data_IF_298863604501
#
_entry.id   IF_298863604501
#
_cell.length_a   1.000
_cell.length_b   1.000
_cell.length_c   1.000
_cell.angle_alpha   90.00
_cell.angle_beta   90.00
_cell.angle_gamma   90.00
#
_symmetry.space_group_name_H-M   'P 1'
#
loop_
_entity.id
_entity.type
_entity.pdbx_description
1 polymer ?
#
# COMPACT_ATOMS: atom_id res chain seq x y z
N UNK A 1 -18.36 -4.54 -41.62
CA UNK A 1 -19.76 -4.66 -40.98
C UNK A 1 -20.29 -5.73 -40.80
N UNK A 2 -21.03 -7.12 -40.30
CA UNK A 2 -21.78 -8.41 -41.20
C UNK A 2 -23.36 -7.74 -41.22
N UNK A 3 -23.81 -7.69 -41.61
CA UNK A 3 -25.76 -8.14 -42.39
C UNK A 3 -26.20 -8.26 -40.58
N UNK A 4 -27.38 -8.33 -40.50
CA UNK A 4 -27.81 -8.51 -39.40
C UNK A 4 -28.01 -10.72 -39.29
N UNK A 5 -28.58 -10.75 -40.28
CA UNK A 5 -28.47 -12.51 -40.68
C UNK A 5 -27.72 -13.05 -40.43
N UNK A 6 -26.23 -12.66 -41.11
CA UNK A 6 -24.77 -13.45 -41.05
C UNK A 6 -24.52 -13.20 -39.78
N UNK A 7 -24.47 -11.99 -39.03
CA UNK A 7 -24.16 -11.82 -37.54
C UNK A 7 -25.05 -13.07 -36.71
N UNK A 8 -25.51 -13.41 -36.84
CA UNK A 8 -26.85 -14.10 -36.09
C UNK A 8 -26.45 -15.78 -36.70
N UNK A 9 -26.39 -16.18 -37.70
CA UNK A 9 -26.04 -17.56 -38.10
C UNK A 9 -24.79 -17.83 -37.73
N UNK A 10 -23.18 -16.47 -37.59
CA UNK A 10 -22.07 -16.97 -37.49
C UNK A 10 -22.10 -17.23 -35.84
N UNK A 11 -22.96 -16.26 -35.33
CA UNK A 11 -23.09 -16.30 -33.31
C UNK A 11 -23.37 -17.68 -32.97
N UNK A 12 -24.79 -18.08 -33.61
CA UNK A 12 -25.34 -19.52 -33.45
C UNK A 12 -24.20 -20.82 -33.97
N UNK A 13 -23.77 -20.64 -34.70
CA UNK A 13 -22.59 -21.35 -35.27
C UNK A 13 -21.39 -21.37 -34.21
N UNK A 14 -21.34 -20.74 -33.44
CA UNK A 14 -20.43 -20.71 -32.59
C UNK A 14 -21.07 -21.25 -30.85
N UNK A 15 -22.01 -20.68 -30.42
CA UNK A 15 -22.91 -20.92 -29.30
C UNK A 15 -23.71 -22.66 -29.43
N UNK A 16 -23.44 -23.12 -30.69
CA UNK A 16 -24.00 -24.42 -30.72
C UNK A 16 -23.28 -25.54 -31.10
N UNK A 17 -22.05 -24.93 -31.78
CA UNK A 17 -21.29 -26.18 -32.65
C UNK A 17 -19.82 -25.70 -31.81
N UNK A 18 -19.56 -24.46 -31.40
CA UNK A 18 -18.50 -24.12 -31.08
C UNK A 18 -17.55 -23.83 -31.95
N UNK A 19 -18.18 -23.38 -33.24
CA UNK A 19 -17.12 -23.49 -34.52
C UNK A 19 -16.05 -21.84 -34.47
N UNK A 20 -14.72 -22.56 -34.20
CA UNK A 20 -13.61 -21.55 -33.98
C UNK A 20 -13.92 -20.11 -35.14
N UNK A 21 -13.99 -20.91 -36.32
CA UNK A 21 -14.14 -19.64 -37.33
C UNK A 21 -14.83 -19.25 -37.62
N UNK A 22 -16.41 -19.08 -37.62
CA UNK A 22 -17.53 -18.58 -36.99
C UNK A 22 -17.32 -17.10 -36.07
N UNK A 23 -16.32 -17.73 -34.80
CA UNK A 23 -16.04 -16.54 -33.67
C UNK A 23 -15.12 -15.83 -34.37
N UNK A 24 -13.57 -16.51 -35.02
CA UNK A 24 -12.97 -15.40 -35.81
C UNK A 24 -13.41 -14.82 -36.49
N UNK A 25 -14.19 -15.13 -37.71
CA UNK A 25 -14.90 -13.94 -38.10
C UNK A 25 -15.94 -12.97 -37.91
N UNK A 26 -16.32 -12.69 -36.37
CA UNK A 26 -17.06 -12.39 -35.75
C UNK A 26 -16.13 -11.24 -35.50
N UNK A 27 -15.26 -11.81 -34.80
CA UNK A 27 -13.93 -11.11 -33.92
C UNK A 27 -13.61 -9.98 -35.31
N UNK A 28 -13.02 -10.47 -36.19
CA UNK A 28 -12.19 -9.62 -36.95
C UNK A 28 -13.07 -8.53 -38.08
N UNK A 29 -14.65 -9.04 -38.00
CA UNK A 29 -15.48 -8.15 -38.71
C UNK A 29 -16.06 -6.52 -37.66
N UNK A 30 -15.44 -7.09 -36.60
CA UNK A 30 -15.08 -5.62 -35.50
C UNK A 30 -14.06 -5.18 -34.83
N UNK A 31 -12.92 -5.53 -35.69
CA UNK A 31 -11.62 -5.10 -35.39
C UNK A 31 -11.85 -3.47 -35.13
N UNK A 32 -12.41 -2.59 -36.35
CA UNK A 32 -12.44 -1.45 -36.35
C UNK A 32 -12.78 -0.63 -35.33
N UNK A 33 -14.31 -1.36 -34.63
CA UNK A 33 -14.99 -1.25 -33.91
C UNK A 33 -14.36 -0.62 -32.05
N UNK A 34 -13.63 -1.32 -32.01
CA UNK A 34 -12.29 -2.16 -30.92
C UNK A 34 -11.67 -0.33 -30.93
N UNK A 35 -10.83 -0.78 -32.09
CA UNK A 35 -9.58 0.20 -32.47
C UNK A 35 -10.52 1.90 -32.39
N UNK A 36 -11.53 2.20 -33.00
CA UNK A 36 -12.14 3.25 -32.56
C UNK A 36 -12.78 3.78 -31.14
N UNK A 37 -13.05 2.51 -30.69
CA UNK A 37 -12.88 3.00 -28.90
C UNK A 37 -11.69 2.83 -28.45
N UNK A 38 -10.88 2.17 -28.42
CA UNK A 38 -9.49 2.84 -27.86
C UNK A 38 -9.03 4.04 -28.10
N UNK A 39 -8.73 4.68 -29.39
CA UNK A 39 -8.63 5.81 -29.67
C UNK A 39 -9.20 7.33 -28.74
N UNK A 40 -10.40 6.74 -27.61
CA UNK A 40 -11.00 7.64 -27.22
C UNK A 40 -9.82 7.85 -25.77
N UNK A 41 -9.08 6.89 -25.31
CA UNK A 41 -8.28 6.28 -24.40
C UNK A 41 -6.90 6.98 -24.75
N UNK A 42 -6.53 7.64 -25.51
CA UNK A 42 -4.79 8.11 -25.99
C UNK A 42 -3.97 8.89 -24.78
N UNK A 43 -5.08 9.51 -24.31
CA UNK A 43 -5.24 10.75 -23.16
C UNK A 43 -4.36 10.20 -21.80
N UNK A 44 -3.97 8.79 -21.77
CA UNK A 44 -3.20 8.51 -20.43
C UNK A 44 -1.96 7.95 -20.25
N UNK A 45 -1.15 7.94 -21.50
CA UNK A 45 0.26 7.92 -21.62
C UNK A 45 0.62 6.33 -22.26
N UNK A 46 -0.17 5.88 -21.91
CA UNK A 46 -0.11 4.43 -22.65
C UNK A 46 0.10 4.16 -24.18
N UNK A 47 0.58 3.22 -24.47
CA UNK A 47 1.07 2.88 -25.75
C UNK A 47 -0.02 2.58 -26.79
N UNK A 48 -0.65 3.32 -27.86
CA UNK A 48 -1.90 2.64 -28.56
C UNK A 48 -1.67 1.53 -29.04
N UNK A 49 -0.85 0.84 -29.69
CA UNK A 49 -1.08 -0.45 -29.64
C UNK A 49 -1.87 -1.47 -28.64
N UNK A 50 -0.77 -1.19 -27.12
CA UNK A 50 -1.27 -2.09 -26.34
C UNK A 50 -2.53 -2.11 -25.82
N UNK A 51 -3.63 -0.31 -25.75
CA UNK A 51 -4.85 -0.12 -25.77
C UNK A 51 -5.73 -1.00 -26.50
N UNK A 52 -5.14 -1.12 -28.05
CA UNK A 52 -5.77 -1.59 -29.17
C UNK A 52 -5.61 -3.09 -29.11
N UNK A 53 -4.63 -3.42 -28.58
CA UNK A 53 -4.75 -5.39 -27.91
C UNK A 53 -5.33 -5.33 -26.75
N UNK A 54 -5.25 -5.05 -26.04
CA UNK A 54 -6.69 -4.84 -24.73
C UNK A 54 -8.08 -4.71 -25.57
N UNK A 55 -8.22 -4.11 -25.87
CA UNK A 55 -9.71 -3.59 -26.50
C UNK A 55 -10.04 -4.89 -27.33
N UNK A 56 -9.30 -5.57 -28.23
CA UNK A 56 -9.50 -6.77 -28.69
C UNK A 56 -9.77 -8.32 -27.87
N UNK A 57 -8.90 -7.91 -26.80
CA UNK A 57 -9.05 -8.92 -25.54
C UNK A 57 -10.44 -9.11 -25.35
N UNK A 58 -11.15 -7.83 -24.54
CA UNK A 58 -12.23 -6.94 -24.38
C UNK A 58 -13.51 -7.69 -25.70
N UNK A 59 -13.08 -7.56 -26.87
CA UNK A 59 -13.97 -8.08 -27.78
C UNK A 59 -13.96 -9.29 -27.57
N UNK A 60 -12.78 -10.07 -27.13
CA UNK A 60 -12.87 -11.46 -27.62
C UNK A 60 -14.26 -12.34 -26.73
N UNK A 61 -13.90 -11.64 -25.43
CA UNK A 61 -14.36 -11.89 -24.00
C UNK A 61 -16.20 -11.16 -24.54
N UNK A 62 -16.54 -10.65 -25.48
CA UNK A 62 -17.91 -10.31 -25.94
C UNK A 62 -18.45 -11.23 -26.90
N UNK A 63 -17.73 -11.70 -27.81
CA UNK A 63 -17.98 -12.89 -28.69
C UNK A 63 -18.28 -14.62 -27.83
N UNK A 64 -17.65 -14.38 -27.05
CA UNK A 64 -17.11 -15.72 -26.11
C UNK A 64 -18.69 -16.03 -25.53
N UNK A 65 -19.73 -14.77 -24.82
CA UNK A 65 -20.44 -14.57 -23.73
C UNK A 65 -21.71 -13.44 -24.86
N UNK A 66 -21.48 -13.75 -26.23
CA UNK A 66 -22.76 -13.17 -26.72
C UNK A 66 -23.99 -14.16 -27.19
N UNK A 67 -25.18 -13.71 -26.38
CA UNK A 67 -25.82 -14.47 -26.94
C UNK A 67 -27.22 -13.87 -28.09
N UNK A 68 -27.43 -14.60 -28.96
CA UNK A 68 -27.80 -14.14 -30.18
C UNK A 68 -29.50 -13.83 -30.62
N UNK A 69 -30.18 -14.73 -29.85
CA UNK A 69 -31.49 -15.09 -29.13
C UNK A 69 -31.98 -13.51 -28.25
N UNK A 70 -31.61 -12.86 -27.94
CA UNK A 70 -31.39 -11.68 -26.93
C UNK A 70 -31.47 -10.80 -28.09
N UNK A 71 -31.73 -10.60 -29.74
CA UNK A 71 -32.13 -9.92 -30.44
C UNK A 71 -31.49 -8.47 -30.54
N UNK A 72 -30.10 -8.36 -29.71
CA UNK A 72 -29.10 -7.25 -29.79
C UNK A 72 -28.07 -7.45 -30.94
N UNK A 73 -27.26 -6.72 -31.26
CA UNK A 73 -26.42 -6.29 -31.88
C UNK A 73 -25.67 -6.69 -31.16
N UNK A 74 -24.26 -7.67 -31.46
CA UNK A 74 -22.76 -7.79 -31.44
C UNK A 74 -22.33 -6.42 -30.91
N UNK A 75 -22.16 -5.89 -31.78
CA UNK A 75 -21.34 -3.89 -31.83
C UNK A 75 -22.24 -3.47 -30.44
N UNK A 76 -22.97 -3.49 -30.36
CA UNK A 76 -23.91 -3.13 -28.88
C UNK A 76 -23.43 -3.82 -27.40
N UNK A 77 -23.79 -4.85 -27.63
CA UNK A 77 -22.74 -5.80 -26.95
C UNK A 77 -21.60 -5.64 -26.52
N UNK A 78 -20.57 -5.92 -27.18
CA UNK A 78 -19.09 -5.70 -27.16
C UNK A 78 -18.81 -4.21 -27.12
N UNK A 79 -19.28 -3.30 -26.96
CA UNK A 79 -19.02 -1.90 -26.62
C UNK A 79 -18.81 -1.87 -25.26
N UNK A 80 -19.17 -2.37 -24.21
CA UNK A 80 -19.90 -2.76 -22.70
C UNK A 80 -18.32 -3.64 -22.37
N UNK A 81 -17.80 -4.62 -23.14
CA UNK A 81 -16.89 -5.55 -22.57
C UNK A 81 -15.25 -4.95 -23.15
N UNK A 82 -15.55 -4.59 -24.55
CA UNK A 82 -14.18 -3.26 -24.86
C UNK A 82 -13.77 -2.23 -24.37
N UNK A 83 -14.73 -1.41 -23.62
CA UNK A 83 -14.75 -0.42 -22.84
C UNK A 83 -14.15 -0.97 -21.46
N UNK A 84 -15.06 -2.11 -20.73
CA UNK A 84 -14.60 -2.27 -19.47
C UNK A 84 -13.06 -2.83 -19.68
N UNK A 85 -12.30 -3.65 -20.03
CA UNK A 85 -11.06 -4.03 -20.77
C UNK A 85 -10.44 -3.25 -20.48
N UNK A 86 -10.53 -1.81 -21.49
CA UNK A 86 -10.08 -1.05 -21.75
C UNK A 86 -9.54 -0.23 -20.72
N UNK A 87 -10.26 0.21 -19.64
CA UNK A 87 -10.28 0.92 -17.97
C UNK A 87 -9.94 -0.16 -17.03
N UNK A 88 -10.03 -1.06 -17.12
CA UNK A 88 -9.43 -2.13 -16.80
C UNK A 88 -7.87 -2.28 -16.52
N UNK A 89 -7.23 -2.40 -17.81
CA UNK A 89 -5.80 -2.62 -18.27
C UNK A 89 -5.14 -0.79 -17.46
N UNK A 90 -5.91 0.03 -17.98
CA UNK A 90 -5.54 1.71 -17.79
C UNK A 90 -5.31 1.74 -16.56
N UNK A 91 -6.12 1.01 -15.51
CA UNK A 91 -5.94 1.47 -14.12
C UNK A 91 -4.85 0.30 -13.20
N UNK A 92 -4.43 -0.44 -14.32
CA UNK A 92 -3.68 -1.27 -14.06
C UNK A 92 -2.00 -0.60 -14.38
N UNK A 93 -2.10 -0.63 -15.94
CA UNK A 93 -0.68 0.02 -15.83
C UNK A 93 -0.29 1.08 -16.10
N UNK A 94 -1.22 2.63 -15.41
CA UNK A 94 -0.95 3.75 -15.65
C UNK A 94 0.23 4.13 -14.35
N UNK A 95 0.59 3.81 -13.19
CA UNK A 95 0.86 3.88 -12.20
C UNK A 95 1.64 2.17 -11.74
N UNK A 96 2.71 2.24 -11.29
CA UNK A 96 3.44 1.38 -10.44
C UNK A 96 2.41 1.13 -9.07
N UNK A 97 2.11 2.19 -8.46
CA UNK A 97 1.64 2.31 -7.57
C UNK A 97 -0.06 1.83 -7.97
N UNK A 98 -0.73 0.74 -7.41
CA UNK A 98 -2.03 0.19 -8.36
C UNK A 98 -3.05 1.72 -7.32
N UNK A 99 -3.80 1.70 -8.29
CA UNK A 99 -4.99 2.79 -8.27
C UNK A 99 -5.97 2.31 -8.73
N UNK A 100 -7.52 3.40 -7.97
CA UNK A 100 -8.72 2.79 -8.35
C UNK A 100 -9.04 1.58 -7.70
N UNK A 101 -9.06 0.91 -6.66
CA UNK A 101 -10.00 -0.45 -5.93
C UNK A 101 -10.97 0.07 -5.47
N UNK A 102 -11.59 1.10 -5.33
CA UNK A 102 -12.57 1.19 -4.88
C UNK A 102 -13.47 2.05 -6.27
N UNK A 103 -15.17 2.00 -6.15
CA UNK A 103 -16.02 2.40 -7.16
C UNK A 103 -15.67 4.37 -7.52
N UNK A 104 -15.31 4.92 -6.21
CA UNK A 104 -15.22 5.93 -6.06
C UNK A 104 -14.26 6.35 -6.83
N UNK A 105 -12.86 5.59 -6.51
CA UNK A 105 -11.80 5.99 -7.15
C UNK A 105 -11.49 5.84 -8.94
N UNK A 106 -12.23 4.95 -8.99
CA UNK A 106 -12.55 4.65 -10.55
C UNK A 106 -13.22 5.97 -11.33
N UNK A 107 -14.62 6.14 -10.68
CA UNK A 107 -15.16 7.21 -11.37
C UNK A 107 -14.38 8.59 -11.32
N UNK A 108 -13.76 8.86 -10.35
CA UNK A 108 -12.26 10.01 -10.24
C UNK A 108 -11.64 9.76 -11.01
N UNK A 109 -11.01 8.59 -11.60
CA UNK A 109 -9.62 8.64 -12.24
C UNK A 109 -9.87 9.05 -13.73
N UNK A 110 -11.14 8.35 -14.17
CA UNK A 110 -12.01 8.66 -15.65
C UNK A 110 -12.47 10.35 -15.86
N UNK A 111 -13.06 10.47 -14.85
CA UNK A 111 -13.83 12.39 -14.86
C UNK A 111 -13.38 13.28 -14.35
N UNK A 112 -11.96 12.93 -13.55
CA UNK A 112 -11.47 14.52 -12.68
C UNK A 112 -11.00 15.39 -13.58
N UNK A 113 -11.19 14.61 -14.40
CA UNK A 113 -9.87 15.78 -15.49
C UNK A 113 -11.02 16.71 -16.41
N UNK A 114 -12.05 16.13 -16.89
CA UNK A 114 -13.78 16.22 -17.64
C UNK A 114 -13.87 17.01 -17.10
N UNK A 115 -14.36 16.64 -15.38
CA UNK A 115 -15.02 17.84 -14.72
C UNK A 115 -13.73 19.27 -14.38
N UNK A 116 -12.98 18.90 -13.95
CA UNK A 116 -11.89 20.03 -13.84
C UNK A 116 -11.66 21.10 -15.30
N UNK A 117 -12.19 20.86 -16.13
CA UNK A 117 -11.94 21.24 -17.87
C UNK A 117 -13.58 21.96 -17.53
N UNK A 118 -14.78 21.31 -17.07
CA UNK A 118 -15.78 22.10 -17.23
C UNK A 118 -16.33 23.67 -16.07
N UNK A 119 -15.31 23.33 -15.18
CA UNK A 119 -15.48 24.42 -14.13
C UNK A 119 -14.32 25.49 -14.43
N UNK A 120 -13.52 25.05 -15.38
CA UNK A 120 -12.17 26.09 -15.51
C UNK A 120 -11.35 26.01 -14.83
N UNK A 121 -11.54 24.53 -13.82
CA UNK A 121 -10.28 24.70 -12.84
C UNK A 121 -9.34 23.78 -13.73
N UNK A 122 -8.60 24.34 -14.21
CA UNK A 122 -7.23 23.71 -15.09
C UNK A 122 -5.53 24.13 -14.35
N UNK A 123 -5.82 25.15 -13.36
CA UNK A 123 -4.48 25.14 -12.46
C UNK A 123 -4.04 24.30 -12.17
N UNK A 124 -2.76 24.05 -12.17
CA UNK A 124 -1.59 23.36 -11.46
C UNK A 124 -1.43 23.34 -9.86
N UNK A 125 -1.87 22.49 -9.13
CA UNK A 125 -1.71 21.96 -7.73
C UNK A 125 -3.18 22.09 -7.05
N UNK A 126 -3.56 22.58 -5.78
CA UNK A 126 -4.44 22.03 -5.26
C UNK A 126 -5.61 22.45 -5.29
N UNK A 127 -6.77 21.85 -5.53
CA UNK A 127 -8.10 22.76 -6.35
C UNK A 127 -8.62 23.43 -4.87
N UNK A 128 -8.93 24.57 -5.46
CA UNK A 128 -9.57 25.86 -4.42
C UNK A 128 -10.79 24.80 -3.54
N UNK A 129 -11.26 25.32 -2.27
CA UNK A 129 -12.51 24.49 -1.77
C UNK A 129 -13.76 24.82 -2.76
N UNK A 130 -14.29 25.86 -2.97
CA UNK A 130 -15.26 25.97 -3.99
C UNK A 130 -15.48 24.81 -4.97
N UNK A 131 -14.06 24.86 -5.93
CA UNK A 131 -14.21 23.82 -6.75
C UNK A 131 -14.11 22.36 -6.60
N UNK A 132 -13.78 22.04 -5.09
CA UNK A 132 -13.34 20.72 -4.52
C UNK A 132 -15.02 20.42 -4.15
N UNK A 133 -15.77 21.03 -4.05
CA UNK A 133 -17.26 20.87 -3.58
C UNK A 133 -17.73 20.33 -4.72
N UNK A 134 -17.99 21.65 -5.93
CA UNK A 134 -18.77 21.26 -6.97
C UNK A 134 -18.26 20.21 -7.88
N UNK A 135 -16.88 19.44 -7.64
CA UNK A 135 -16.63 17.84 -8.06
C UNK A 135 -17.05 16.94 -7.76
N UNK A 136 -16.91 16.61 -5.91
CA UNK A 136 -17.13 16.54 -5.36
C UNK A 136 -18.63 15.87 -5.34
N UNK A 137 -19.74 16.73 -5.30
CA UNK A 137 -21.41 16.31 -5.64
C UNK A 137 -21.50 16.17 -6.99
N UNK A 138 -21.06 16.75 -8.34
CA UNK A 138 -20.91 16.27 -9.50
C UNK A 138 -20.62 14.65 -9.60
N UNK A 139 -19.58 14.17 -8.67
CA UNK A 139 -19.68 12.92 -8.95
C UNK A 139 -20.00 11.90 -8.20
N UNK A 140 -20.83 12.42 -7.00
CA UNK A 140 -21.43 12.36 -5.66
C UNK A 140 -19.71 11.06 -4.79
N UNK A 141 -18.92 11.52 -4.77
CA UNK A 141 -18.04 10.95 -4.19
C UNK A 141 -17.35 12.16 -2.60
N UNK A 142 -16.53 11.92 -1.72
CA UNK A 142 -15.93 12.76 -0.81
C UNK A 142 -15.01 14.00 -1.33
N UNK A 143 -14.71 14.88 -0.97
CA UNK A 143 -13.71 16.09 -1.19
C UNK A 143 -12.50 15.42 -0.99
N UNK A 144 -12.06 14.80 0.09
CA UNK A 144 -10.87 13.86 0.41
C UNK A 144 -10.72 13.15 -0.75
N UNK A 145 -11.46 12.50 -1.37
CA UNK A 145 -11.23 11.36 -1.99
C UNK A 145 -10.94 12.08 -4.02
N UNK A 146 -11.62 13.43 -3.90
CA UNK A 146 -11.22 14.13 -4.46
C UNK A 146 -10.10 15.02 -4.65
N UNK A 147 -9.56 14.94 -4.01
CA UNK A 147 -7.76 16.01 -3.23
C UNK A 147 -6.99 15.02 -3.22
N UNK A 148 -7.04 13.70 -2.62
CA UNK A 148 -6.24 12.54 -2.91
C UNK A 148 -6.10 12.16 -4.32
N UNK A 149 -6.93 12.37 -5.09
CA UNK A 149 -7.00 11.52 -6.32
C UNK A 149 -6.49 12.86 -7.27
N UNK A 150 -6.77 13.92 -6.95
CA UNK A 150 -6.10 15.30 -8.03
C UNK A 150 -4.31 15.35 -7.74
N UNK A 151 -4.22 15.09 -6.17
CA UNK A 151 -2.18 14.84 -5.89
C UNK A 151 -1.78 13.54 -6.55
N UNK A 152 -2.60 13.02 -6.75
CA UNK A 152 -1.83 11.37 -7.45
C UNK A 152 -1.96 11.72 -9.12
N UNK A 153 -3.21 12.91 -9.50
CA UNK A 153 -3.10 12.50 -11.28
C UNK A 153 -2.39 13.92 -11.66
N UNK A 154 -1.38 14.58 -10.60
CA UNK A 154 -0.70 15.72 -11.07
C UNK A 154 0.27 15.61 -11.39
N UNK A 155 1.08 14.27 -11.33
CA UNK A 155 2.43 13.78 -12.12
C UNK A 155 2.22 12.34 -12.28
N UNK A 156 3.34 12.13 -13.22
CA UNK A 156 3.50 10.26 -13.26
C UNK A 156 4.38 10.13 -12.77
N UNK A 157 4.40 8.67 -12.55
CA UNK A 157 5.88 8.57 -11.90
C UNK A 157 7.19 8.93 -12.35
N UNK A 158 7.93 9.29 -11.40
CA UNK A 158 9.14 9.77 -11.85
C UNK A 158 10.15 8.65 -11.74
N UNK A 159 11.36 8.66 -12.41
CA UNK A 159 12.35 7.93 -12.29
C UNK A 159 13.20 8.17 -11.58
N UNK A 160 13.62 7.53 -10.36
CA UNK A 160 14.77 7.87 -9.73
C UNK A 160 16.37 7.74 -10.00
N UNK A 161 16.21 7.42 -11.16
CA UNK A 161 17.49 7.08 -11.99
C UNK A 161 17.75 8.71 -13.35
N UNK A 162 16.68 9.41 -13.22
CA UNK A 162 16.71 10.83 -13.82
C UNK A 162 18.19 11.58 -13.26
N UNK A 163 18.77 12.18 -14.45
CA UNK A 163 19.70 12.70 -13.84
C UNK A 163 19.80 14.22 -13.30
N UNK A 164 19.79 14.26 -12.28
CA UNK A 164 19.37 15.71 -11.65
C UNK A 164 20.62 16.54 -12.30
N UNK A 165 20.18 17.69 -13.02
CA UNK A 165 21.02 18.70 -14.10
C UNK A 165 22.05 19.80 -12.59
N UNK A 166 23.05 19.05 -12.18
CA UNK A 166 23.73 20.14 -11.63
C UNK A 166 24.97 20.47 -12.73
N UNK A 167 25.42 21.75 -12.75
CA UNK A 167 26.39 22.57 -13.71
C UNK A 167 27.60 22.64 -13.30
N UNK A 168 28.10 20.72 -12.73
CA UNK A 168 29.41 20.12 -12.48
C UNK A 168 29.55 19.00 -12.76
N UNK A 169 31.09 18.39 -12.72
CA UNK A 169 31.51 17.42 -13.54
C UNK A 169 30.76 15.81 -12.41
N UNK A 170 29.57 15.61 -12.48
CA UNK A 170 28.96 14.63 -11.98
C UNK A 170 27.37 14.39 -12.64
N UNK A 171 27.46 13.16 -13.36
CA UNK A 171 25.83 12.72 -13.20
C UNK A 171 25.53 11.97 -11.40
N UNK A 172 24.90 13.13 -10.63
CA UNK A 172 24.31 12.47 -9.66
C UNK A 172 22.74 12.59 -10.28
N UNK A 173 21.90 10.79 -9.90
CA UNK A 173 20.74 10.53 -10.02
C UNK A 173 20.17 10.76 -8.83
N UNK A 174 18.50 10.85 -8.96
CA UNK A 174 17.25 11.44 -7.93
C UNK A 174 17.94 10.26 -6.62
N UNK A 175 17.83 9.19 -7.17
CA UNK A 175 18.75 7.94 -5.83
C UNK A 175 19.45 8.42 -5.46
N UNK A 176 20.46 8.99 -5.76
CA UNK A 176 21.69 9.52 -4.64
C UNK A 176 21.27 10.38 -3.74
N UNK A 177 19.90 11.00 -3.79
CA UNK A 177 19.65 12.01 -2.97
C UNK A 177 18.98 11.87 -1.90
N UNK A 178 18.32 10.00 -1.84
CA UNK A 178 16.84 9.31 -1.18
C UNK A 178 18.03 9.43 0.20
N UNK A 179 17.75 9.95 1.52
CA UNK A 179 18.62 9.66 2.94
C UNK A 179 17.71 8.25 3.17
N UNK A 180 18.76 7.32 3.50
CA UNK A 180 18.20 6.23 3.88
C UNK A 180 17.77 6.78 5.62
N UNK A 181 16.70 5.93 6.24
CA UNK A 181 16.14 6.10 6.91
C UNK A 181 15.80 5.10 8.30
N UNK A 182 17.14 4.03 7.86
CA UNK A 182 17.29 3.19 8.65
C UNK A 182 18.29 3.64 9.71
N UNK A 183 18.18 3.26 11.06
CA UNK A 183 19.26 3.53 12.01
C UNK A 183 20.70 3.66 12.06
N UNK A 184 21.35 4.70 12.03
CA UNK A 184 22.59 4.78 12.01
C UNK A 184 23.88 3.23 12.49
N UNK A 185 24.46 2.98 12.17
CA UNK A 185 25.12 1.61 12.53
C UNK A 185 26.30 2.03 14.19
N UNK A 186 25.80 3.73 13.54
CA UNK A 186 26.71 4.04 14.86
C UNK A 186 25.46 4.12 16.27
N UNK A 187 24.46 4.59 16.27
CA UNK A 187 23.25 4.83 17.16
C UNK A 187 22.95 3.25 17.33
N UNK A 188 22.84 2.12 16.05
CA UNK A 188 22.11 0.98 16.64
C UNK A 188 23.39 0.11 17.38
N UNK A 189 24.72 0.44 17.58
CA UNK A 189 25.60 -0.24 18.00
C UNK A 189 25.87 0.08 19.31
N UNK A 190 25.33 1.70 19.54
CA UNK A 190 25.17 2.44 21.04
C UNK A 190 24.14 1.63 21.94
N UNK A 191 22.92 2.14 20.97
CA UNK A 191 21.81 1.51 21.87
C UNK A 191 22.27 0.08 22.26
N UNK A 192 22.92 -0.72 21.13
CA UNK A 192 22.77 -2.60 21.30
C UNK A 192 23.88 -2.95 23.35
N UNK A 193 25.09 -1.73 23.10
CA UNK A 193 25.78 -2.06 24.13
C UNK A 193 24.94 -1.29 25.32
N UNK A 194 24.25 -0.13 25.44
CA UNK A 194 23.79 0.39 26.17
C UNK A 194 22.91 -0.82 27.17
N UNK A 195 22.34 -1.45 26.00
CA UNK A 195 21.28 -2.51 26.92
C UNK A 195 21.60 -3.51 26.69
N UNK A 196 22.93 -4.34 26.64
CA UNK A 196 23.88 -5.14 27.34
C UNK A 196 24.52 -4.69 28.66
N UNK A 197 24.56 -3.27 28.34
CA UNK A 197 25.21 -2.85 30.08
C UNK A 197 24.04 -2.86 31.14
N UNK A 198 23.08 -2.67 30.68
CA UNK A 198 21.55 -2.05 31.59
C UNK A 198 21.16 -3.81 31.87
N UNK A 199 21.57 -4.62 31.26
CA UNK A 199 20.75 -6.05 31.36
C UNK A 199 22.46 -6.58 32.11
N UNK A 200 23.56 -6.11 32.34
CA UNK A 200 24.33 -6.67 33.24
C UNK A 200 24.63 -6.12 34.47
N UNK A 201 23.91 -4.68 34.33
CA UNK A 201 23.61 -4.32 35.99
C UNK A 201 22.47 -4.89 36.45
N UNK A 202 21.40 -5.34 36.04
CA UNK A 202 20.11 -5.85 36.11
C UNK A 202 20.46 -7.68 36.34
N UNK A 203 21.18 -8.41 36.29
CA UNK A 203 21.40 -9.61 36.25
C UNK A 203 22.50 -9.94 37.66
N UNK A 204 23.57 -8.34 37.67
CA UNK A 204 23.93 -8.14 38.99
C UNK A 204 23.11 -8.38 40.17
N UNK A 205 22.32 -7.31 39.65
CA UNK A 205 21.51 -6.90 40.93
C UNK A 205 20.06 -8.14 41.78
N UNK A 206 19.73 -8.87 40.30
CA UNK A 206 19.19 -10.12 40.62
C UNK A 206 19.81 -10.97 41.10
N UNK A 207 21.22 -11.03 41.54
CA UNK A 207 21.66 -11.62 42.24
C UNK A 207 21.68 -11.47 43.64
N UNK A 208 21.85 -10.52 44.17
CA UNK A 208 21.42 -10.11 45.36
C UNK A 208 19.80 -10.32 46.58
N UNK A 209 18.89 -10.78 45.12
CA UNK A 209 17.74 -10.68 45.49
C UNK A 209 17.82 -12.61 46.57
N UNK A 210 16.66 -12.67 46.59
CA UNK A 210 16.12 -14.30 47.13
C UNK A 210 15.29 -15.34 46.17
N UNK A 211 16.06 -16.56 46.09
CA UNK A 211 15.38 -17.08 45.08
C UNK A 211 13.93 -17.06 44.77
N UNK A 212 12.95 -17.08 45.69
CA UNK A 212 11.41 -16.30 45.63
C UNK A 212 11.40 -15.11 44.92
N UNK A 213 12.12 -14.13 45.29
CA UNK A 213 11.98 -12.71 44.70
C UNK A 213 12.36 -12.45 43.77
N UNK A 214 13.58 -13.30 42.89
CA UNK A 214 14.10 -13.63 42.07
C UNK A 214 12.49 -14.18 40.86
N UNK A 215 12.13 -15.12 41.38
CA UNK A 215 11.33 -15.88 40.44
C UNK A 215 9.61 -14.71 40.40
N UNK A 216 9.43 -14.38 41.06
CA UNK A 216 8.39 -13.43 40.90
C UNK A 216 9.09 -12.20 40.08
N UNK A 217 9.74 -11.31 40.43
CA UNK A 217 10.46 -10.59 39.79
C UNK A 217 10.16 -10.85 37.91
N UNK A 218 10.95 -12.35 38.09
CA UNK A 218 11.30 -12.79 36.40
C UNK A 218 9.96 -12.96 35.94
N UNK A 219 8.82 -13.55 36.78
CA UNK A 219 7.32 -14.09 35.94
C UNK A 219 6.54 -12.46 35.65
N UNK A 220 7.06 -11.91 36.72
CA UNK A 220 5.96 -10.52 36.54
C UNK A 220 6.90 -9.40 35.83
N UNK A 221 7.74 -9.40 35.38
CA UNK A 221 8.00 -8.30 35.09
C UNK A 221 9.06 -7.85 33.61
N UNK A 222 10.00 -9.81 33.71
CA UNK A 222 11.13 -10.25 32.52
C UNK A 222 10.14 -11.01 31.47
N UNK A 223 9.11 -11.43 31.61
CA UNK A 223 8.77 -12.40 30.70
C UNK A 223 7.27 -11.72 29.92
N UNK A 224 7.46 -11.58 28.72
CA UNK A 224 6.41 -11.08 27.45
C UNK A 224 4.72 -11.45 27.79
N UNK A 225 4.69 -12.57 28.23
CA UNK A 225 3.60 -12.79 29.21
C UNK A 225 3.55 -12.83 30.73
N UNK A 226 3.12 -11.94 31.50
CA UNK A 226 3.30 -11.10 33.41
C UNK A 226 2.17 -12.35 33.43
N UNK A 227 2.92 -13.36 34.62
CA UNK A 227 1.69 -14.17 35.10
C UNK A 227 1.18 -13.31 36.29
N UNK A 228 -0.51 -13.73 36.25
CA UNK A 228 -1.38 -12.89 37.45
C UNK A 228 -0.78 -12.82 38.86
N UNK A 229 -0.67 -11.78 40.03
CA UNK A 229 -0.80 -12.32 41.11
C UNK A 229 -1.67 -13.66 41.86
N UNK A 230 -2.46 -14.05 41.40
CA UNK A 230 -3.33 -15.25 41.06
C UNK A 230 -2.81 -16.39 41.21
N UNK A 231 -1.97 -16.76 40.11
CA UNK A 231 -1.14 -17.69 39.67
C UNK A 231 0.21 -17.55 40.50
N UNK A 232 0.68 -16.92 40.92
CA UNK A 232 1.62 -17.07 41.48
C UNK A 232 1.45 -17.30 43.21
N UNK A 233 0.23 -16.67 43.55
CA UNK A 233 -0.29 -17.04 44.83
C UNK A 233 -0.61 -18.73 44.61
N UNK A 234 -1.25 -19.40 43.95
CA UNK A 234 -1.24 -20.50 44.06
C UNK A 234 0.24 -21.04 44.01
N UNK A 235 1.18 -20.85 42.99
CA UNK A 235 2.60 -21.74 42.86
C UNK A 235 3.52 -21.59 43.88
N UNK A 236 2.95 -20.45 44.64
CA UNK A 236 4.22 -20.07 46.25
C UNK A 236 3.46 -20.04 47.21
N UNK A 237 2.08 -20.83 47.67
CA UNK A 237 0.91 -21.04 48.69
C UNK A 237 0.63 -20.10 49.89
N UNK A 238 0.86 -18.93 48.68
CA UNK A 238 0.77 -17.70 49.65
C UNK A 238 0.18 -16.75 49.47
N UNK A 239 -1.12 -15.62 50.39
CA UNK A 239 -1.93 -14.84 49.83
C UNK A 239 -1.60 -13.55 48.53
N UNK A 240 -2.09 -13.42 48.21
CA UNK A 240 -2.00 -12.58 46.74
C UNK A 240 -1.28 -11.03 47.19
N UNK A 241 -1.98 -10.38 48.35
CA UNK A 241 -1.30 -9.14 48.99
C UNK A 241 0.29 -9.51 49.83
N UNK A 242 0.68 -10.85 50.01
CA UNK A 242 1.82 -11.41 50.62
C UNK A 242 2.54 -11.28 48.78
N UNK A 243 2.40 -11.82 47.76
CA UNK A 243 3.21 -11.44 46.58
C UNK A 243 2.95 -10.20 46.12
N UNK A 244 2.27 -8.97 46.17
CA UNK A 244 2.72 -7.80 45.69
C UNK A 244 3.25 -7.21 47.10
N UNK A 245 3.44 -7.64 48.08
CA UNK A 245 4.45 -7.31 49.17
C UNK A 245 5.80 -7.40 48.87
N UNK A 246 6.02 -8.61 48.18
CA UNK A 246 7.64 -9.01 48.49
C UNK A 246 8.18 -8.76 46.65
N UNK A 247 6.99 -8.40 46.08
CA UNK A 247 7.35 -7.74 44.44
C UNK A 247 8.03 -6.58 44.59
N UNK A 248 6.82 -5.64 45.58
CA UNK A 248 7.15 -4.06 46.00
C UNK A 248 8.75 -3.93 46.45
N UNK A 249 9.04 -5.12 47.82
CA UNK A 249 10.45 -5.33 48.99
C UNK A 249 11.44 -5.33 47.58
N UNK A 250 11.21 -6.20 46.55
CA UNK A 250 11.85 -6.86 46.05
C UNK A 250 12.84 -5.73 44.58
N UNK A 251 11.52 -5.24 44.10
CA UNK A 251 11.76 -4.11 43.22
C UNK A 251 12.34 -2.79 43.88
N UNK A 252 12.38 -2.60 44.99
CA UNK A 252 13.04 -1.50 45.93
C UNK A 252 14.09 -2.03 45.86
N UNK A 253 14.98 -3.05 46.40
CA UNK A 253 15.71 -3.61 46.53
C UNK A 253 16.72 -3.74 45.20
N UNK A 254 15.96 -4.03 43.75
CA UNK A 254 16.84 -3.96 42.70
C UNK A 254 16.82 -2.58 42.77
N UNK A 255 16.41 -1.28 42.36
CA UNK A 255 16.49 -0.07 42.50
C UNK A 255 18.06 0.49 43.14
N UNK A 256 17.74 -0.09 44.49
CA UNK A 256 18.67 0.56 45.00
C UNK A 256 20.14 -0.02 44.73
N UNK A 257 20.34 -1.24 44.31
CA UNK A 257 21.93 -2.07 43.99
C UNK A 257 21.83 -1.57 42.75
N UNK A 258 20.96 -0.91 41.99
CA UNK A 258 20.98 -0.74 40.21
C UNK A 258 21.95 0.80 40.51
N UNK A 259 21.64 1.65 41.29
CA UNK A 259 21.60 2.90 41.53
C UNK A 259 23.35 2.83 41.97
N UNK A 260 23.48 1.75 43.20
CA UNK A 260 24.94 2.15 43.30
C UNK A 260 25.46 0.92 42.87
N UNK A 261 25.30 0.22 41.67
CA UNK A 261 26.14 0.00 40.58
C UNK A 261 26.64 0.69 39.32
N UNK A 262 25.45 1.97 39.11
CA UNK A 262 25.74 2.83 38.17
C UNK A 262 26.62 3.85 39.01
N UNK A 263 26.52 4.38 39.92
CA UNK A 263 27.71 5.26 40.64
C UNK A 263 28.53 4.88 40.66
N UNK A 264 29.14 3.34 40.78
CA UNK A 264 30.48 2.76 41.47
C UNK A 264 31.20 3.04 40.21
N UNK A 265 30.40 2.81 38.48
CA UNK A 265 30.92 2.83 37.32
C UNK A 265 31.25 4.37 36.86
N UNK A 266 30.32 5.26 37.06
CA UNK A 266 30.75 6.81 37.29
C UNK A 266 32.17 7.01 37.81
N UNK A 267 32.65 6.88 39.09
CA UNK A 267 33.17 7.09 40.19
C UNK A 267 34.68 6.59 39.24
N UNK A 268 34.42 5.31 38.81
CA UNK A 268 35.90 4.32 38.48
C UNK A 268 36.06 5.17 36.95
N UNK A 269 35.51 5.80 36.36
CA UNK A 269 35.57 6.58 34.90
C UNK A 269 36.45 7.90 35.46
N UNK A 270 36.06 8.36 36.40
CA UNK A 270 36.97 9.90 36.71
C UNK A 270 38.44 8.79 37.17
N UNK A 271 38.69 8.04 37.99
CA UNK A 271 40.06 7.66 38.08
C UNK A 271 40.97 7.19 37.09
N UNK A 272 40.12 6.85 36.21
CA UNK A 272 40.90 6.69 34.70
C UNK A 272 41.43 7.57 33.38
N UNK A 273 41.09 8.42 33.82
CA UNK A 273 41.43 10.04 32.74
C UNK A 273 42.73 10.71 33.03
N UNK A 274 43.16 10.38 34.37
CA UNK A 274 44.73 11.03 35.02
C UNK A 274 46.02 10.90 34.18
N UNK A 275 46.60 10.50 33.15
CA UNK A 275 47.70 10.41 32.71
C UNK A 275 47.91 11.17 31.18
#
# INVERSE_FOLDING_TARGET
MLSIEEEYMLAKAWVELGDTKSAHRLVTSHLRLAAKIANGYRGYGLAPSEIISEANVGLMQAVKRFDPEKGFRLATYAMWWVRASIQEYILRSWSLVKMGTTSAQKKLFFNLRKAKSRIGAMEEGDLRPENLRKIANDLNVSEEEVLSMNRRLSGSDASLNAQVKNDGEGSSEWQDWIEDETADHVTAFEESEELKERSAFLMKAMADLTDREQAIIKERRLTDEPATLEDLSKIFAVSRERIRQIEGRAFEKLQSKVRVLEEQKFSGKEDGLGI
#
